data_IF_244807845738
#
_entry.id   IF_244807845738
#
_cell.length_a   1.000
_cell.length_b   1.000
_cell.length_c   1.000
_cell.angle_alpha   90.00
_cell.angle_beta   90.00
_cell.angle_gamma   90.00
#
_symmetry.space_group_name_H-M   'P 1'
#
loop_
_entity.id
_entity.type
_entity.pdbx_description
1 polymer ?
#
# COMPACT_ATOMS: atom_id res chain seq x y z
N UNK A 1 20.98 3.38 15.26
CA UNK A 1 20.01 3.28 14.45
C UNK A 1 18.81 1.91 15.02
N UNK A 2 17.41 2.24 15.56
CA UNK A 2 16.50 1.39 15.43
C UNK A 2 15.73 0.89 14.34
N UNK A 3 15.50 -0.24 14.23
CA UNK A 3 14.95 -0.86 13.14
C UNK A 3 13.67 -1.82 13.44
N UNK A 4 12.56 -1.12 13.10
CA UNK A 4 11.15 -2.22 13.22
C UNK A 4 10.95 -2.96 12.02
N UNK A 5 10.90 -4.08 12.25
CA UNK A 5 10.74 -5.02 11.85
C UNK A 5 9.13 -5.63 11.88
N UNK A 6 8.17 -5.42 10.79
CA UNK A 6 7.06 -5.97 11.05
C UNK A 6 6.75 -7.31 9.90
N UNK A 7 6.55 -8.84 10.72
CA UNK A 7 6.37 -9.85 10.28
C UNK A 7 4.51 -10.35 10.02
N UNK A 8 4.39 -10.95 9.38
CA UNK A 8 3.16 -11.98 9.23
C UNK A 8 3.45 -13.23 8.75
N UNK A 9 2.40 -13.64 9.59
CA UNK A 9 2.92 -15.57 9.00
C UNK A 9 1.15 -15.50 8.92
N UNK A 10 0.90 -16.67 7.88
CA UNK A 10 -0.35 -16.75 7.07
C UNK A 10 -0.32 -18.92 7.11
N UNK A 11 -0.90 -19.55 7.66
CA UNK A 11 -1.00 -20.83 7.71
C UNK A 11 -2.22 -21.50 7.10
N UNK A 12 -2.21 -21.81 5.74
CA UNK A 12 -3.11 -22.47 5.42
C UNK A 12 -4.21 -23.94 6.49
N UNK A 13 -5.22 -23.48 7.01
CA UNK A 13 -6.23 -24.75 7.41
C UNK A 13 -7.44 -25.12 7.09
N UNK A 14 -7.73 -26.41 6.67
CA UNK A 14 -8.69 -26.93 6.25
C UNK A 14 -9.56 -26.73 7.40
N UNK A 15 -11.07 -26.95 7.36
CA UNK A 15 -11.84 -26.68 8.49
C UNK A 15 -12.65 -27.31 8.04
N UNK A 16 -13.51 -28.76 7.77
CA UNK A 16 -15.20 -29.18 7.93
C UNK A 16 -15.98 -28.84 8.47
N UNK A 17 -16.99 -27.69 8.06
CA UNK A 17 -18.14 -26.83 8.94
C UNK A 17 -19.42 -28.24 8.62
N UNK A 18 -19.89 -28.49 9.93
CA UNK A 18 -21.79 -28.97 9.37
C UNK A 18 -22.29 -28.03 9.25
N UNK A 19 -22.62 -28.13 8.14
CA UNK A 19 -24.32 -26.60 7.65
C UNK A 19 -25.23 -27.45 7.85
N UNK A 20 -25.56 -28.83 7.97
CA UNK A 20 -27.19 -29.41 8.42
C UNK A 20 -26.75 -30.48 8.74
N UNK A 21 -27.88 -30.39 9.84
CA UNK A 21 -28.55 -32.22 10.76
C UNK A 21 -29.72 -32.37 10.41
N UNK A 22 -29.77 -34.11 9.87
CA UNK A 22 -31.01 -34.66 9.65
C UNK A 22 -30.96 -35.91 10.43
N UNK A 23 -31.99 -36.56 11.25
CA UNK A 23 -32.10 -37.76 11.88
C UNK A 23 -33.73 -38.02 11.38
N UNK A 24 -33.69 -39.38 10.87
CA UNK A 24 -34.87 -39.79 10.34
C UNK A 24 -36.21 -40.29 12.02
N UNK A 25 -35.05 -40.48 13.14
CA UNK A 25 -35.87 -41.21 14.33
C UNK A 25 -35.57 -40.55 15.42
N UNK A 26 -35.01 -38.90 15.26
CA UNK A 26 -34.97 -38.11 16.91
C UNK A 26 -35.61 -36.59 16.12
N UNK A 27 -36.20 -35.77 16.97
CA UNK A 27 -36.41 -34.32 16.73
C UNK A 27 -34.82 -34.10 17.25
N UNK A 28 -34.49 -32.91 16.23
CA UNK A 28 -33.09 -32.52 16.16
C UNK A 28 -33.61 -30.96 16.60
N UNK A 29 -33.03 -30.52 17.48
CA UNK A 29 -32.67 -29.16 17.85
C UNK A 29 -31.50 -28.57 17.58
N UNK A 30 -30.94 -27.54 16.17
CA UNK A 30 -29.74 -27.02 16.79
C UNK A 30 -29.54 -25.61 16.37
N UNK A 31 -28.81 -24.91 16.88
CA UNK A 31 -28.05 -23.66 16.73
C UNK A 31 -27.11 -23.36 15.50
N UNK A 32 -27.62 -22.57 14.14
CA UNK A 32 -26.48 -21.77 13.30
C UNK A 32 -26.12 -20.69 13.47
N UNK A 33 -24.52 -20.51 13.43
CA UNK A 33 -23.83 -19.73 14.26
C UNK A 33 -23.39 -19.09 12.23
N UNK A 34 -23.89 -17.80 11.94
CA UNK A 34 -22.61 -17.10 10.90
C UNK A 34 -21.07 -16.66 11.54
N UNK A 35 -20.31 -17.36 11.28
CA UNK A 35 -18.99 -16.39 10.69
C UNK A 35 -18.23 -15.82 9.74
N UNK A 36 -17.86 -14.62 10.09
CA UNK A 36 -17.14 -13.99 9.07
C UNK A 36 -15.81 -14.37 9.30
N UNK A 37 -14.91 -15.15 7.90
CA UNK A 37 -13.52 -15.02 7.87
C UNK A 37 -12.56 -14.58 7.11
N UNK A 38 -11.91 -13.95 6.99
CA UNK A 38 -11.19 -13.12 6.33
C UNK A 38 -9.53 -14.32 5.95
N UNK A 39 -9.50 -14.07 4.60
CA UNK A 39 -8.19 -15.38 3.63
C UNK A 39 -7.88 -14.55 3.21
N UNK A 40 -6.44 -14.85 3.00
CA UNK A 40 -5.54 -14.07 2.28
C UNK A 40 -5.80 -14.61 0.72
N UNK A 41 -5.98 -13.60 0.03
CA UNK A 41 -6.13 -14.43 -1.67
C UNK A 41 -4.58 -14.12 -2.22
N UNK A 42 -4.03 -12.99 -2.24
CA UNK A 42 -2.68 -13.02 -2.87
C UNK A 42 -1.82 -12.10 -2.47
N UNK A 43 -0.49 -11.83 -2.96
CA UNK A 43 0.45 -10.84 -2.84
C UNK A 43 0.43 -10.55 -3.93
N UNK A 44 0.67 -9.50 -4.28
CA UNK A 44 0.67 -8.69 -5.58
C UNK A 44 1.93 -7.49 -5.77
N UNK A 45 2.87 -7.96 -6.62
CA UNK A 45 3.88 -7.12 -6.50
C UNK A 45 3.90 -6.43 -8.36
N UNK A 46 4.02 -5.12 -8.00
CA UNK A 46 4.19 -4.15 -9.26
C UNK A 46 5.18 -3.12 -9.22
N UNK A 47 5.35 -2.49 -10.62
CA UNK A 47 6.18 -1.48 -10.50
C UNK A 47 5.77 0.06 -10.65
N UNK A 48 5.39 0.73 -10.43
CA UNK A 48 5.49 2.48 -11.20
C UNK A 48 6.55 3.14 -11.58
N UNK A 49 6.74 3.25 -12.78
CA UNK A 49 7.65 4.53 -13.12
C UNK A 49 7.38 5.51 -13.04
N UNK A 50 7.98 6.45 -12.45
CA UNK A 50 7.34 8.03 -12.56
C UNK A 50 8.71 8.80 -12.86
N UNK A 51 8.69 9.25 -14.21
CA UNK A 51 9.48 10.25 -14.92
C UNK A 51 9.58 11.36 -14.78
N UNK A 52 9.97 12.82 -14.29
CA UNK A 52 9.56 13.78 -14.36
C UNK A 52 10.55 14.63 -14.23
N UNK A 53 10.35 15.74 -15.42
CA UNK A 53 11.65 16.53 -15.34
C UNK A 53 11.02 18.24 -14.12
N UNK A 54 12.08 18.42 -13.33
CA UNK A 54 11.92 19.33 -12.46
C UNK A 54 12.75 20.08 -12.53
N UNK A 55 12.67 21.68 -12.61
CA UNK A 55 13.44 22.85 -12.24
C UNK A 55 13.42 23.27 -11.30
N UNK A 56 14.34 23.50 -10.69
CA UNK A 56 14.67 24.10 -8.93
C UNK A 56 15.44 25.04 -8.79
N UNK A 57 14.72 26.17 -9.43
CA UNK A 57 15.71 27.84 -9.07
C UNK A 57 16.48 27.74 -8.34
N UNK A 58 16.27 27.19 -6.90
CA UNK A 58 17.09 27.59 -5.58
C UNK A 58 18.22 26.85 -5.25
N UNK A 59 17.95 25.25 -5.92
CA UNK A 59 19.09 24.60 -6.58
C UNK A 59 20.08 25.32 -6.88
N UNK A 60 19.98 25.89 -8.16
CA UNK A 60 20.53 26.95 -8.77
C UNK A 60 22.09 25.98 -9.03
N UNK A 61 23.06 26.44 -8.79
CA UNK A 61 24.51 25.93 -8.79
C UNK A 61 24.85 25.82 -7.21
N UNK A 62 24.05 25.56 -6.65
CA UNK A 62 24.43 25.12 -5.09
C UNK A 62 24.77 23.35 -5.41
N UNK A 63 25.48 23.04 -4.30
CA UNK A 63 25.89 21.61 -3.78
C UNK A 63 24.63 21.16 -3.46
N UNK A 64 24.05 19.61 -4.17
CA UNK A 64 23.17 19.17 -3.63
C UNK A 64 23.46 18.22 -2.89
N UNK A 65 23.17 17.77 -1.27
CA UNK A 65 23.43 16.96 -0.50
C UNK A 65 22.72 15.59 -0.38
N UNK A 66 21.56 16.03 -0.63
CA UNK A 66 20.38 14.61 -0.24
C UNK A 66 19.18 14.72 -0.74
N UNK A 67 18.26 13.48 -1.23
CA UNK A 67 16.99 13.96 -1.47
C UNK A 67 16.13 13.17 -0.97
N UNK A 68 15.51 13.42 -0.36
CA UNK A 68 14.60 11.96 0.25
C UNK A 68 13.55 12.07 -0.35
N UNK A 69 12.66 10.89 -0.67
CA UNK A 69 11.55 10.83 -1.63
C UNK A 69 10.50 10.01 -0.25
N UNK A 70 9.24 10.34 -0.31
CA UNK A 70 8.27 9.76 0.28
C UNK A 70 7.12 9.71 -0.42
N UNK A 71 6.53 8.77 -1.00
CA UNK A 71 5.27 8.35 -1.01
C UNK A 71 4.08 8.18 -0.66
N UNK A 72 3.17 9.10 -1.12
CA UNK A 72 1.98 9.34 -0.39
C UNK A 72 0.44 8.99 -1.52
N UNK A 73 0.02 8.28 -0.09
CA UNK A 73 -1.44 7.83 -0.90
C UNK A 73 -2.39 8.30 -0.52
N UNK A 74 -2.72 9.24 -1.33
CA UNK A 74 -4.01 10.20 -1.23
C UNK A 74 -5.60 9.50 -1.45
N UNK A 75 -5.63 8.81 -2.27
CA UNK A 75 -6.80 7.82 -2.57
C UNK A 75 -6.54 6.77 -3.01
N UNK A 76 -7.69 5.60 -2.56
CA UNK A 76 -7.18 4.37 -2.64
C UNK A 76 -8.75 3.89 -3.04
N UNK A 77 -9.43 3.60 -4.39
CA UNK A 77 -10.31 2.62 -4.90
C UNK A 77 -10.15 1.57 -5.14
N UNK A 78 -10.89 0.43 -4.62
CA UNK A 78 -10.68 -0.56 -5.13
C UNK A 78 -12.52 -1.24 -5.74
N UNK A 79 -11.76 -1.40 -7.05
CA UNK A 79 -13.00 -2.32 -8.14
C UNK A 79 -13.34 -3.32 -8.03
N UNK A 80 -13.82 -4.22 -9.22
CA UNK A 80 -13.84 -5.82 -9.17
C UNK A 80 -12.39 -5.86 -10.28
N UNK A 81 -11.43 -6.81 -9.99
CA UNK A 81 -10.48 -7.25 -10.43
C UNK A 81 -9.36 -6.21 -10.32
N UNK A 82 -9.44 -5.18 -9.77
CA UNK A 82 -8.75 -3.87 -10.00
C UNK A 82 -8.59 -3.16 -8.09
N UNK A 83 -7.91 -2.24 -8.37
CA UNK A 83 -7.12 -1.70 -7.41
C UNK A 83 -6.62 0.31 -7.86
N UNK A 84 -6.87 0.90 -7.85
CA UNK A 84 -6.44 2.21 -8.34
C UNK A 84 -5.91 3.20 -7.33
N UNK A 85 -5.08 3.93 -7.27
CA UNK A 85 -4.04 4.37 -6.34
C UNK A 85 -4.36 5.87 -6.92
N UNK A 86 -4.23 7.12 -6.24
CA UNK A 86 -3.93 8.34 -7.12
C UNK A 86 -3.34 8.87 -5.53
N UNK A 87 -1.94 9.47 -5.80
CA UNK A 87 -1.25 9.81 -4.73
C UNK A 87 0.21 10.86 -5.13
N UNK A 88 0.74 11.44 -4.65
CA UNK A 88 2.02 12.10 -4.96
C UNK A 88 3.55 11.35 -4.08
N UNK A 89 4.55 11.40 -4.95
CA UNK A 89 5.76 11.80 -4.38
C UNK A 89 6.49 12.73 -3.97
N UNK A 90 6.45 12.89 -2.79
CA UNK A 90 7.07 13.97 -2.06
C UNK A 90 8.56 13.72 -1.83
N UNK A 91 9.30 14.57 -2.72
CA UNK A 91 10.72 14.70 -2.94
C UNK A 91 11.35 16.14 -2.13
N UNK A 92 12.24 15.84 -0.92
CA UNK A 92 12.91 16.89 -0.43
C UNK A 92 14.05 17.07 0.18
N UNK A 93 14.63 18.16 -1.38
CA UNK A 93 15.98 18.60 -1.73
C UNK A 93 17.13 19.00 -0.54
N UNK A 94 18.13 18.34 0.10
CA UNK A 94 18.98 19.10 1.01
C UNK A 94 19.92 19.53 0.49
N UNK A 95 20.10 20.99 0.45
CA UNK A 95 21.25 21.34 -0.61
C UNK A 95 22.06 22.78 0.39
N UNK A 96 23.56 22.58 -0.23
CA UNK A 96 23.91 23.93 0.17
C UNK A 96 23.43 25.44 -0.38
N UNK A 97 23.52 26.28 0.99
CA UNK A 97 22.95 27.80 0.50
C UNK A 97 24.59 28.59 0.59
N UNK A 98 25.08 29.29 -0.84
CA UNK A 98 25.65 29.88 -0.91
C UNK A 98 25.57 31.60 -0.40
N UNK A 99 24.68 31.87 -0.40
CA UNK A 99 24.14 33.25 -0.05
C UNK A 99 24.35 33.36 1.75
N UNK A 100 23.57 32.32 2.43
CA UNK A 100 23.49 32.61 3.85
C UNK A 100 24.48 31.69 4.59
N UNK A 101 25.25 30.83 3.92
CA UNK A 101 26.39 29.86 4.56
C UNK A 101 25.36 28.74 5.39
N UNK A 102 25.01 27.78 5.00
CA UNK A 102 23.84 26.93 5.74
C UNK A 102 22.94 25.86 4.44
N UNK A 103 22.52 24.78 5.40
CA UNK A 103 21.59 24.16 4.60
C UNK A 103 20.29 24.86 4.21
N UNK A 104 19.62 24.63 3.35
CA UNK A 104 18.28 24.87 3.14
C UNK A 104 17.64 23.44 2.38
N UNK A 105 16.09 23.45 2.69
CA UNK A 105 15.54 22.53 2.04
C UNK A 105 14.70 23.01 0.89
N UNK A 106 14.03 22.36 0.23
CA UNK A 106 12.65 22.18 -0.66
C UNK A 106 12.39 21.44 -0.92
N UNK A 107 10.88 21.69 -0.79
CA UNK A 107 10.13 20.16 -1.19
C UNK A 107 9.24 20.93 -2.81
N UNK A 108 9.36 19.25 -2.93
CA UNK A 108 8.29 19.03 -4.35
C UNK A 108 8.03 18.37 -4.20
N UNK A 109 6.22 18.27 -5.06
CA UNK A 109 5.46 16.91 -4.77
C UNK A 109 5.42 16.86 -6.24
N UNK A 110 5.49 15.82 -6.65
CA UNK A 110 4.80 14.77 -8.29
C UNK A 110 3.62 13.78 -8.46
N UNK A 111 2.64 14.02 -8.14
CA UNK A 111 1.01 13.31 -8.78
C UNK A 111 1.41 12.26 -9.61
N UNK A 112 0.83 11.15 -9.12
CA UNK A 112 0.86 9.82 -9.82
C UNK A 112 -0.84 9.61 -9.90
N UNK A 113 -1.07 8.57 -10.90
CA UNK A 113 -1.92 7.39 -10.68
C UNK A 113 -1.81 6.03 -11.09
N UNK A 114 -2.42 5.19 -10.46
CA UNK A 114 -1.24 3.57 -10.50
C UNK A 114 -2.42 2.86 -10.17
N UNK A 115 -2.52 1.51 -11.74
CA UNK A 115 -3.66 1.21 -11.44
C UNK A 115 -2.77 -0.42 -11.27
N UNK A 116 -3.45 -1.39 -10.16
CA UNK A 116 -3.10 -2.46 -10.52
C UNK A 116 -4.16 -3.42 -10.24
N UNK A 117 -3.97 -4.46 -11.60
CA UNK A 117 -4.69 -5.79 -12.16
C UNK A 117 -4.95 -6.62 -11.03
N UNK A 118 -5.92 -7.26 -10.11
CA UNK A 118 -5.35 -8.20 -9.12
C UNK A 118 -7.50 -8.68 -9.05
N UNK A 119 -7.09 -10.13 -9.49
CA UNK A 119 -8.09 -11.17 -10.06
C UNK A 119 -8.57 -11.32 -9.10
N UNK A 120 -9.59 -11.24 -8.73
CA UNK A 120 -11.06 -11.84 -7.92
C UNK A 120 -11.15 -10.97 -6.70
N UNK A 121 -10.49 -9.69 -6.72
CA UNK A 121 -10.53 -8.74 -5.78
C UNK A 121 -12.01 -8.18 -5.71
N UNK A 122 -12.99 -7.66 -4.62
CA UNK A 122 -14.10 -6.97 -5.22
C UNK A 122 -14.05 -5.53 -4.17
N UNK A 123 -14.96 -4.46 -3.98
CA UNK A 123 -15.13 -3.23 -2.97
C UNK A 123 -14.84 -3.94 -1.85
N UNK A 124 -15.21 -5.32 -1.05
CA UNK A 124 -15.17 -5.16 -0.03
C UNK A 124 -13.86 -6.04 0.55
N UNK A 125 -12.44 -6.22 -0.13
CA UNK A 125 -11.54 -6.67 0.38
C UNK A 125 -10.61 -5.97 0.87
N UNK A 126 -10.26 -6.32 1.89
CA UNK A 126 -9.10 -5.44 2.85
C UNK A 126 -7.75 -5.95 2.00
N UNK A 127 -6.99 -4.61 1.73
CA UNK A 127 -5.91 -4.05 1.21
C UNK A 127 -4.89 -3.75 1.92
N UNK A 128 -3.18 -4.41 1.95
CA UNK A 128 -2.24 -3.85 2.82
C UNK A 128 -1.15 -3.40 1.31
N UNK A 129 -0.69 -2.27 1.59
CA UNK A 129 0.30 -1.51 1.04
C UNK A 129 1.50 -1.38 1.09
N UNK A 130 2.18 -1.86 0.80
CA UNK A 130 3.80 -1.53 1.30
C UNK A 130 4.63 -1.01 -0.19
N UNK A 131 5.69 0.31 0.43
CA UNK A 131 5.99 0.49 -0.71
C UNK A 131 7.88 0.23 -0.70
N UNK A 132 8.62 0.00 -1.90
CA UNK A 132 10.24 0.02 -1.75
C UNK A 132 10.25 0.63 -3.29
N UNK A 133 10.89 2.14 -2.82
CA UNK A 133 12.14 3.16 -3.39
C UNK A 133 13.07 2.54 -4.18
N UNK A 134 13.31 2.46 -5.13
CA UNK A 134 14.53 2.20 -5.73
C UNK A 134 15.28 3.08 -6.91
#
# INVERSE_FOLDING_TARGET
MELEIYCQAYENRQLDIIQDLYSPTIDLTFEQKRIKVMQKKDCIQNVCNIREKQTIPEIGNNKLYDVEVTPIINNQKILNDRIMYDGEVSLNFIFASNTQGGINTKKVNIPFNFNIDANGIVPTSNIILSFNIF
#
